data_IF_801636094902
#
_entry.id   IF_801636094902
#
_cell.length_a   1.000
_cell.length_b   1.000
_cell.length_c   1.000
_cell.angle_alpha   90.00
_cell.angle_beta   90.00
_cell.angle_gamma   90.00
#
_symmetry.space_group_name_H-M   'P 1'
#
loop_
_entity.id
_entity.type
_entity.pdbx_description
1 polymer ?
#
# COMPACT_ATOMS: atom_id res chain seq x y z
N UNK A 1 8.74 0.26 -7.31
CA UNK A 1 8.53 1.36 -7.22
C UNK A 1 9.77 2.41 -6.68
N UNK A 2 10.10 3.88 -6.67
CA UNK A 2 10.62 4.44 -6.30
C UNK A 2 10.31 4.77 -5.35
N UNK A 3 11.42 5.36 -4.27
CA UNK A 3 11.24 5.84 -2.93
C UNK A 3 11.05 7.50 -3.27
N UNK A 4 9.83 8.05 -2.87
CA UNK A 4 9.81 9.25 -3.26
C UNK A 4 9.96 10.45 -2.56
N UNK A 5 11.23 9.83 -1.88
CA UNK A 5 11.95 10.84 -0.84
C UNK A 5 13.56 10.58 -1.65
N UNK A 6 14.11 9.47 -1.84
CA UNK A 6 15.56 9.65 -2.70
C UNK A 6 15.62 8.76 -3.48
N UNK A 7 14.62 8.38 -4.52
CA UNK A 7 14.95 7.77 -5.80
C UNK A 7 14.81 6.46 -5.37
N UNK A 8 15.04 6.19 -4.53
CA UNK A 8 16.13 4.20 -4.31
C UNK A 8 14.79 3.51 -4.91
N UNK A 9 15.01 2.31 -5.57
CA UNK A 9 14.27 0.81 -5.27
C UNK A 9 13.92 0.38 -4.14
N UNK A 10 12.71 0.80 -4.04
CA UNK A 10 11.34 0.33 -2.68
C UNK A 10 11.70 -1.26 -2.82
N UNK A 11 12.01 -2.03 -1.55
CA UNK A 11 11.88 -3.58 -1.39
C UNK A 11 10.25 -3.38 -0.80
N UNK A 12 9.72 -4.58 -1.27
CA UNK A 12 8.49 -5.25 -1.18
C UNK A 12 8.65 -6.09 0.11
N UNK A 13 7.94 -5.52 0.76
CA UNK A 13 8.14 -6.89 2.13
C UNK A 13 6.61 -7.35 2.48
N UNK A 14 5.98 -7.59 1.70
CA UNK A 14 4.48 -8.42 1.71
C UNK A 14 3.37 -7.59 1.56
N UNK A 15 2.18 -8.35 1.41
CA UNK A 15 0.84 -7.79 1.20
C UNK A 15 -0.08 -8.39 2.66
N UNK A 16 -1.01 -7.86 3.09
CA UNK A 16 -1.84 -8.21 3.90
C UNK A 16 -3.39 -7.68 3.55
N UNK A 17 -4.37 -8.59 3.47
CA UNK A 17 -5.93 -8.66 3.30
C UNK A 17 -6.33 -7.72 4.26
N UNK A 18 -6.92 -6.81 4.49
CA UNK A 18 -7.36 -5.46 6.07
C UNK A 18 -9.21 -5.32 5.67
N UNK A 19 -10.16 -5.97 6.35
CA UNK A 19 -11.33 -4.87 5.99
C UNK A 19 -11.10 -3.60 7.16
N UNK A 20 -11.51 -2.52 6.17
CA UNK A 20 -12.01 -1.76 6.84
C UNK A 20 -13.05 -1.69 7.95
N UNK A 21 -13.20 -0.36 8.70
CA UNK A 21 -14.72 -0.21 9.63
C UNK A 21 -15.66 -0.18 9.14
N UNK A 22 -15.96 0.28 7.59
CA UNK A 22 -17.07 0.42 6.50
C UNK A 22 -17.18 -1.28 6.14
N UNK A 23 -16.54 -2.35 6.02
CA UNK A 23 -16.56 -3.59 5.71
C UNK A 23 -15.83 -3.43 3.99
N UNK A 24 -15.30 -2.85 3.76
CA UNK A 24 -14.73 -2.61 2.55
C UNK A 24 -13.01 -3.38 2.72
N UNK A 25 -12.98 -4.30 1.73
CA UNK A 25 -11.59 -5.17 1.85
C UNK A 25 -10.93 -4.30 1.06
N UNK A 26 -9.28 -4.29 1.68
CA UNK A 26 -8.37 -3.75 0.96
C UNK A 26 -6.79 -4.91 1.04
N UNK A 27 -6.34 -4.51 0.14
CA UNK A 27 -5.01 -4.89 -0.17
C UNK A 27 -4.32 -3.64 0.58
N UNK A 28 -3.34 -3.92 1.18
CA UNK A 28 -1.71 -3.07 1.96
C UNK A 28 -0.58 -3.76 1.63
N UNK A 29 -0.25 -3.47 0.86
CA UNK A 29 1.47 -3.67 0.73
C UNK A 29 2.17 -2.75 1.04
N UNK A 30 2.87 -3.56 1.95
CA UNK A 30 4.33 -2.79 2.70
C UNK A 30 5.32 -2.54 1.88
N UNK A 31 6.37 -1.22 2.06
CA UNK A 31 7.27 -1.37 1.40
C UNK A 31 8.13 -0.67 2.14
N UNK A 32 9.84 -1.26 1.81
CA UNK A 32 10.88 -0.28 2.81
C UNK A 32 11.79 0.43 1.86
N UNK A 33 12.46 1.54 2.22
CA UNK A 33 13.69 1.89 1.43
C UNK A 33 14.96 1.51 2.07
N UNK A 34 15.72 0.60 1.26
CA UNK A 34 17.52 0.33 2.23
C UNK A 34 18.17 1.12 2.20
N UNK A 35 18.12 2.47 1.45
CA UNK A 35 18.75 3.74 1.57
C UNK A 35 19.03 5.30 3.24
N UNK A 36 17.29 4.87 3.33
CA UNK A 36 16.81 6.31 4.09
C UNK A 36 15.67 5.71 4.81
N UNK A 37 15.51 3.93 4.88
CA UNK A 37 14.48 3.87 6.36
C UNK A 37 13.24 4.54 6.51
N UNK A 38 12.79 5.05 5.16
CA UNK A 38 11.24 4.89 4.82
C UNK A 38 10.45 4.01 4.69
N UNK A 39 9.30 3.97 5.60
CA UNK A 39 7.94 3.06 4.94
C UNK A 39 7.01 3.05 4.61
N UNK A 40 6.57 2.86 3.57
CA UNK A 40 5.34 3.24 2.68
C UNK A 40 4.17 1.81 2.79
N UNK A 41 3.34 2.22 2.87
CA UNK A 41 2.28 1.24 2.35
C UNK A 41 0.99 2.21 1.71
N UNK A 42 0.89 1.29 0.91
CA UNK A 42 -0.15 1.27 -0.35
C UNK A 42 -1.52 0.48 -0.10
N UNK A 43 -2.29 1.12 -0.17
CA UNK A 43 -3.62 0.61 -0.04
C UNK A 43 -4.79 0.43 -0.77
N UNK A 44 -5.06 -0.38 -1.31
CA UNK A 44 -6.06 -0.79 -2.50
C UNK A 44 -7.43 -1.63 -2.30
N UNK A 45 -8.29 -0.86 -2.61
CA UNK A 45 -9.67 -1.21 -2.17
C UNK A 45 -10.02 -2.48 -3.26
N UNK A 46 -10.44 -3.52 -2.67
CA UNK A 46 -10.36 -5.29 -3.34
C UNK A 46 -11.69 -4.84 -4.18
N UNK A 47 -13.04 -4.02 -3.46
CA UNK A 47 -14.27 -4.01 -4.48
C UNK A 47 -14.25 -2.54 -4.75
N UNK A 48 -14.61 -2.50 -5.71
CA UNK A 48 -14.82 -0.74 -6.52
C UNK A 48 -15.59 -0.03 -5.41
N UNK A 49 -15.55 0.64 -5.20
CA UNK A 49 -16.75 1.49 -4.16
C UNK A 49 -17.88 1.68 -4.80
N UNK A 50 -18.92 1.28 -4.45
CA UNK A 50 -20.49 1.28 -4.55
C UNK A 50 -20.80 2.93 -5.22
N UNK A 51 -20.22 4.08 -5.18
CA UNK A 51 -20.02 5.50 -5.52
C UNK A 51 -20.12 5.66 -6.66
N UNK A 52 -20.18 4.84 -7.91
CA UNK A 52 -20.27 5.09 -9.29
C UNK A 52 -21.70 4.36 -9.62
N UNK A 53 -22.71 5.41 -9.62
CA UNK A 53 -23.53 5.86 -10.61
C UNK A 53 -24.03 7.58 -10.33
#
# INVERSE_FOLDING_TARGET
MRCWYCDEQLIWGGDDQLDDADGEEHIVTNLSCPKCDAFVIVSKPLKPSTAEI
#
